data_IF_695699489222
#
_entry.id   IF_695699489222
#
_cell.length_a   1.000
_cell.length_b   1.000
_cell.length_c   1.000
_cell.angle_alpha   90.00
_cell.angle_beta   90.00
_cell.angle_gamma   90.00
#
_symmetry.space_group_name_H-M   'P 1'
#
loop_
_entity.id
_entity.type
_entity.pdbx_description
1 polymer ?
#
# COMPACT_ATOMS: atom_id res chain seq x y z
N UNK A 1 -18.89 11.19 -33.32
CA UNK A 1 -17.23 10.74 -32.96
C UNK A 1 -17.40 10.74 -31.55
N UNK A 2 -16.38 9.97 -31.18
CA UNK A 2 -16.53 8.98 -29.98
C UNK A 2 -17.00 9.71 -28.73
N UNK A 3 -17.90 9.02 -28.46
CA UNK A 3 -18.64 8.96 -26.74
C UNK A 3 -17.63 8.98 -26.01
N UNK A 4 -17.40 10.14 -25.21
CA UNK A 4 -16.83 10.52 -23.59
C UNK A 4 -17.55 9.37 -22.89
N UNK A 5 -16.37 8.24 -22.33
CA UNK A 5 -17.08 7.41 -21.42
C UNK A 5 -16.46 7.99 -19.74
N UNK A 6 -17.33 8.58 -19.54
CA UNK A 6 -17.41 8.95 -18.45
C UNK A 6 -17.96 7.94 -17.11
N UNK A 7 -17.16 7.30 -17.08
CA UNK A 7 -17.12 5.81 -16.44
C UNK A 7 -17.48 6.18 -14.82
N UNK A 8 -18.79 5.78 -13.87
CA UNK A 8 -18.71 6.17 -13.04
C UNK A 8 -17.78 5.73 -11.86
N UNK A 9 -16.54 6.58 -11.23
CA UNK A 9 -15.49 6.24 -10.15
C UNK A 9 -16.48 5.72 -9.14
N UNK A 10 -16.31 4.88 -8.48
CA UNK A 10 -16.96 4.40 -7.40
C UNK A 10 -16.85 4.99 -6.05
N UNK A 11 -17.31 6.17 -5.45
CA UNK A 11 -17.44 6.76 -4.61
C UNK A 11 -16.67 6.54 -3.13
N UNK A 12 -15.83 5.25 -2.78
CA UNK A 12 -15.71 4.43 -2.01
C UNK A 12 -14.45 3.24 -2.19
N UNK A 13 -13.83 3.26 -3.62
CA UNK A 13 -12.75 2.55 -3.73
C UNK A 13 -11.43 2.72 -2.60
N UNK A 14 -11.62 2.53 -1.61
CA UNK A 14 -10.62 1.90 -0.91
C UNK A 14 -9.77 1.47 -1.29
N UNK A 15 -8.36 2.38 -1.53
CA UNK A 15 -7.47 1.99 -2.92
C UNK A 15 -6.14 0.96 -2.17
N UNK A 16 -6.42 -0.22 -2.27
CA UNK A 16 -5.29 -0.98 -1.56
C UNK A 16 -3.68 -0.30 -2.14
N UNK A 17 -3.30 0.17 -1.06
CA UNK A 17 -1.88 0.84 -1.13
C UNK A 17 -0.81 -0.18 -0.84
N UNK A 18 -0.23 -0.61 -2.18
CA UNK A 18 1.31 -1.14 -1.78
C UNK A 18 2.42 0.43 -1.62
N UNK A 19 3.24 -0.43 -0.67
CA UNK A 19 4.72 0.89 -0.59
C UNK A 19 5.80 -0.50 -0.82
N UNK A 20 6.84 -0.22 -1.17
CA UNK A 20 7.52 -1.03 -1.41
C UNK A 20 9.15 -0.43 -1.41
N UNK A 21 9.79 -0.43 -0.49
CA UNK A 21 10.96 0.18 0.39
C UNK A 21 10.55 0.93 1.83
N UNK A 22 11.26 0.69 2.39
CA UNK A 22 11.04 1.02 3.92
C UNK A 22 12.12 2.08 4.33
N UNK A 23 12.39 2.68 3.69
CA UNK A 23 13.77 3.91 3.89
C UNK A 23 12.52 4.61 4.94
N UNK A 24 13.50 6.02 5.33
CA UNK A 24 12.60 7.14 5.95
C UNK A 24 11.46 8.03 5.38
N UNK A 25 11.76 7.65 4.26
CA UNK A 25 10.41 8.29 3.54
C UNK A 25 9.60 7.48 3.34
N UNK A 26 9.74 6.14 2.60
CA UNK A 26 8.93 4.76 2.83
C UNK A 26 8.34 4.56 3.78
N UNK A 27 8.83 4.64 4.70
CA UNK A 27 8.08 4.38 6.55
C UNK A 27 6.92 5.41 6.56
N UNK A 28 7.70 7.02 5.99
CA UNK A 28 6.30 8.01 6.86
C UNK A 28 5.36 8.26 5.63
N UNK A 29 5.10 7.18 4.26
CA UNK A 29 3.98 7.20 3.65
C UNK A 29 3.45 6.54 3.75
N UNK A 30 4.38 5.03 4.32
CA UNK A 30 3.30 3.77 4.55
C UNK A 30 2.08 4.06 5.77
N UNK A 31 2.90 5.13 7.07
CA UNK A 31 2.70 5.63 8.35
C UNK A 31 1.29 6.27 8.07
N UNK A 32 1.49 6.91 7.18
CA UNK A 32 0.18 7.97 6.59
C UNK A 32 -1.12 7.63 5.74
N UNK A 33 -0.81 6.62 5.30
CA UNK A 33 -2.22 5.99 4.85
C UNK A 33 -2.38 5.08 5.40
N UNK A 34 -2.19 4.30 6.53
CA UNK A 34 -2.52 3.56 7.35
C UNK A 34 -2.88 4.31 8.57
N UNK A 35 -2.61 5.81 9.01
CA UNK A 35 -3.33 6.61 9.98
C UNK A 35 -4.58 7.35 9.16
N UNK A 36 -4.73 7.52 7.82
CA UNK A 36 -5.81 7.65 6.88
C UNK A 36 -7.10 6.63 6.81
N UNK A 37 -6.47 5.36 7.19
CA UNK A 37 -7.17 4.13 6.92
C UNK A 37 -7.39 3.15 6.14
N UNK A 38 -6.28 3.57 5.28
CA UNK A 38 -6.23 2.79 3.70
C UNK A 38 -5.57 1.48 3.86
N UNK A 39 -6.09 0.46 3.23
CA UNK A 39 -5.23 -0.79 3.47
C UNK A 39 -3.88 -0.94 2.82
N UNK A 40 -3.25 -1.10 3.68
CA UNK A 40 -1.37 -0.47 2.76
C UNK A 40 -0.87 -1.90 3.55
N UNK A 41 -0.57 -2.35 2.47
CA UNK A 41 0.53 -3.38 2.07
C UNK A 41 1.82 -3.37 2.16
N UNK A 42 3.11 -3.54 2.90
CA UNK A 42 4.23 -2.79 2.73
C UNK A 42 5.15 -4.36 2.58
N UNK A 43 6.12 -3.81 1.41
CA UNK A 43 7.27 -4.82 1.35
C UNK A 43 8.85 -4.22 1.36
N UNK A 44 10.00 -4.98 1.92
CA UNK A 44 11.17 -4.43 1.35
C UNK A 44 11.84 -5.31 1.25
N UNK A 45 13.12 -5.15 0.41
CA UNK A 45 14.44 -6.56 -0.21
C UNK A 45 14.81 -7.20 1.17
N UNK A 46 15.13 -6.16 2.53
CA UNK A 46 15.33 -6.57 3.43
C UNK A 46 14.00 -6.78 4.49
N UNK A 47 13.76 -7.97 5.47
CA UNK A 47 12.79 -7.96 6.19
C UNK A 47 12.92 -7.62 7.64
N UNK A 48 14.15 -7.56 8.09
CA UNK A 48 14.53 -6.65 8.89
C UNK A 48 13.97 -5.10 9.29
N UNK A 49 13.44 -4.87 7.98
CA UNK A 49 13.12 -3.36 8.06
C UNK A 49 11.41 -3.60 8.44
N UNK A 50 10.67 -4.55 7.98
CA UNK A 50 9.77 -5.03 8.29
C UNK A 50 8.90 -4.93 9.72
N UNK A 51 10.10 -5.04 10.56
CA UNK A 51 9.54 -5.46 12.37
C UNK A 51 9.06 -4.72 12.75
N UNK A 52 8.80 -3.17 12.15
CA UNK A 52 8.09 -2.06 12.99
C UNK A 52 6.78 -2.13 12.50
N UNK A 53 6.96 -3.09 11.35
CA UNK A 53 5.32 -3.23 10.65
C UNK A 53 4.36 -4.19 11.54
N UNK A 54 5.38 -4.83 12.19
CA UNK A 54 4.36 -6.62 12.71
C UNK A 54 3.28 -6.27 13.69
N UNK A 55 3.61 -5.24 14.21
CA UNK A 55 2.06 -4.90 15.25
C UNK A 55 1.40 -3.74 14.83
N UNK A 56 1.30 -3.21 13.53
CA UNK A 56 0.62 -2.16 12.75
C UNK A 56 -0.35 -3.00 12.03
N UNK A 57 -1.25 -2.21 11.38
CA UNK A 57 -2.42 -2.38 10.82
C UNK A 57 -1.93 -3.44 8.93
N UNK A 58 -0.55 -2.43 9.10
CA UNK A 58 -0.11 -2.91 7.63
C UNK A 58 0.24 -4.43 7.58
N UNK A 59 0.02 -4.94 6.12
CA UNK A 59 0.26 -6.39 5.65
C UNK A 59 1.56 -6.45 4.83
N UNK A 60 2.36 -6.91 5.46
CA UNK A 60 3.43 -7.48 5.57
C UNK A 60 3.99 -8.69 4.18
N UNK A 61 4.03 -8.16 3.33
CA UNK A 61 4.33 -9.17 2.12
C UNK A 61 5.41 -10.12 2.22
N UNK A 62 5.12 -11.15 1.48
CA UNK A 62 6.43 -12.22 2.21
C UNK A 62 7.32 -11.72 0.48
N UNK A 63 7.23 -11.53 0.01
CA UNK A 63 7.78 -10.95 -1.49
C UNK A 63 7.38 -9.66 -2.39
N UNK A 64 8.12 -9.56 -3.53
CA UNK A 64 7.84 -8.19 -4.18
C UNK A 64 6.83 -8.76 -4.86
N UNK A 65 6.27 -9.80 -5.61
CA UNK A 65 5.32 -10.74 -6.38
C UNK A 65 4.02 -10.10 -5.91
N UNK A 66 4.00 -10.93 -4.35
CA UNK A 66 2.96 -10.93 -3.17
C UNK A 66 2.74 -9.53 -2.99
N UNK A 67 3.75 -8.97 -3.06
CA UNK A 67 3.43 -7.16 -2.69
C UNK A 67 2.37 -6.09 -3.80
N UNK A 68 2.55 -6.44 -5.41
CA UNK A 68 1.87 -6.10 -6.29
C UNK A 68 0.83 -6.61 -6.46
N UNK A 69 0.24 -8.13 -6.05
CA UNK A 69 -0.81 -9.07 -6.54
C UNK A 69 -1.83 -8.72 -5.48
N UNK A 70 -3.25 -8.02 -5.67
CA UNK A 70 -4.35 -7.64 -5.24
C UNK A 70 -5.34 -7.61 -5.81
#
# INVERSE_FOLDING_TARGET
MLCTQDSPVPDNQVSDITVIGLGAMGSAVANAFLNAGHATKVWNRSPERLVAYQNSAAVCAPDPVAAVTG
#
